data_IF_462127648308
#
_entry.id   IF_462127648308
#
_cell.length_a   1.000
_cell.length_b   1.000
_cell.length_c   1.000
_cell.angle_alpha   90.00
_cell.angle_beta   90.00
_cell.angle_gamma   90.00
#
_symmetry.space_group_name_H-M   'P 1'
#
loop_
_entity.id
_entity.type
_entity.pdbx_description
1 polymer ?
#
# COMPACT_ATOMS: atom_id res chain seq x y z
N UNK A 1 19.71 11.30 -14.26
CA UNK A 1 18.66 12.10 -14.78
C UNK A 1 18.89 13.63 -13.29
N UNK A 2 17.77 14.52 -13.03
CA UNK A 2 17.73 15.51 -11.93
C UNK A 2 16.69 15.92 -11.82
N UNK A 3 15.69 15.15 -10.90
CA UNK A 3 13.90 14.98 -10.39
C UNK A 3 14.16 16.06 -9.04
N UNK A 4 12.96 17.13 -8.89
CA UNK A 4 12.39 17.08 -7.57
C UNK A 4 11.44 15.76 -7.24
N UNK A 5 11.83 15.94 -5.29
CA UNK A 5 10.91 15.24 -4.63
C UNK A 5 10.22 15.79 -3.48
N UNK A 6 8.58 16.01 -3.73
CA UNK A 6 7.62 16.62 -2.54
C UNK A 6 7.26 15.65 -1.73
N UNK A 7 7.59 15.46 -0.42
CA UNK A 7 7.03 14.76 0.66
C UNK A 7 7.89 13.75 0.46
N UNK A 8 9.09 13.75 2.31
CA UNK A 8 10.09 13.12 2.57
C UNK A 8 9.91 12.19 3.75
N UNK A 9 8.21 11.40 4.12
CA UNK A 9 7.79 11.02 5.09
C UNK A 9 8.93 9.64 4.49
N UNK A 10 8.56 8.34 5.23
CA UNK A 10 9.41 7.18 5.20
C UNK A 10 9.70 6.62 3.48
N UNK A 11 8.41 6.77 2.80
CA UNK A 11 8.29 6.59 0.95
C UNK A 11 9.50 7.27 0.59
N UNK A 12 9.44 8.70 0.38
CA UNK A 12 9.33 9.76 -0.24
C UNK A 12 11.13 9.66 -0.17
N UNK A 13 11.59 9.78 0.96
CA UNK A 13 12.84 9.89 1.48
C UNK A 13 13.58 8.69 0.73
N UNK A 14 12.91 7.13 1.08
CA UNK A 14 13.92 5.85 0.44
C UNK A 14 13.18 6.11 -0.56
N UNK A 15 12.78 6.66 -1.55
CA UNK A 15 12.61 6.69 -3.02
C UNK A 15 14.01 7.45 -3.33
N UNK A 16 14.41 8.88 -2.84
CA UNK A 16 15.44 9.55 -2.55
C UNK A 16 16.64 9.12 -2.54
N UNK A 17 16.67 8.18 -1.75
CA UNK A 17 17.95 7.23 -1.30
C UNK A 17 18.72 6.60 -2.85
N UNK A 18 17.28 5.72 -2.45
CA UNK A 18 17.37 4.71 -3.58
C UNK A 18 17.70 5.62 -5.30
N UNK A 19 16.94 6.42 -5.78
CA UNK A 19 17.55 7.28 -6.68
C UNK A 19 19.30 7.72 -6.65
N UNK A 20 19.14 8.23 -5.75
CA UNK A 20 20.82 8.94 -5.98
C UNK A 20 21.75 7.33 -5.33
N UNK A 21 21.43 6.49 -5.03
CA UNK A 21 22.54 5.74 -4.93
C UNK A 21 22.50 4.98 -6.68
N UNK A 22 21.62 5.15 -7.19
CA UNK A 22 21.49 4.70 -9.04
C UNK A 22 22.49 6.71 -9.66
N UNK A 23 22.73 7.33 -8.91
CA UNK A 23 23.41 8.40 -9.83
C UNK A 23 22.52 9.57 -9.99
N UNK A 24 21.22 9.71 -9.73
CA UNK A 24 20.68 10.75 -10.31
C UNK A 24 20.54 11.41 -9.15
N UNK A 25 20.36 12.85 -9.53
CA UNK A 25 20.25 13.90 -8.21
C UNK A 25 18.95 14.59 -7.90
N UNK A 26 19.10 14.74 -7.13
CA UNK A 26 17.56 14.67 -5.77
C UNK A 26 17.52 16.36 -5.48
N UNK A 27 16.60 17.81 -5.73
CA UNK A 27 16.19 18.49 -5.21
C UNK A 27 14.76 18.08 -4.33
N UNK A 28 14.85 18.21 -3.20
CA UNK A 28 14.17 17.88 -2.43
C UNK A 28 13.71 18.66 -1.30
N UNK A 29 11.81 18.76 -0.97
CA UNK A 29 10.90 19.56 -0.69
C UNK A 29 10.00 18.43 0.54
N UNK A 30 10.20 19.10 1.68
CA UNK A 30 9.18 18.87 2.61
C UNK A 30 8.57 19.82 3.51
N UNK A 31 7.21 20.21 3.89
CA UNK A 31 7.07 21.23 4.67
C UNK A 31 7.55 21.02 6.43
N UNK A 32 8.32 19.88 6.91
CA UNK A 32 9.35 19.68 7.85
C UNK A 32 10.62 20.01 7.30
N UNK A 33 11.24 21.54 7.85
CA UNK A 33 12.93 21.26 7.24
C UNK A 33 13.51 20.56 7.94
N UNK A 34 13.59 19.77 9.01
CA UNK A 34 14.22 18.60 9.38
C UNK A 34 14.30 17.04 8.53
N UNK A 35 13.25 17.14 7.88
CA UNK A 35 12.96 16.13 7.12
C UNK A 35 13.96 16.09 5.36
N UNK A 36 13.69 17.52 5.23
CA UNK A 36 14.47 17.92 3.94
C UNK A 36 16.32 17.66 4.48
N UNK A 37 16.76 18.27 5.76
CA UNK A 37 17.86 18.14 6.42
C UNK A 37 18.77 16.71 6.48
N UNK A 38 17.97 15.94 6.87
CA UNK A 38 17.57 14.42 6.95
C UNK A 38 18.01 13.65 5.88
N UNK A 39 18.00 14.42 4.49
CA UNK A 39 18.06 13.35 3.07
C UNK A 39 19.83 14.20 3.05
N UNK A 40 20.19 13.15 3.62
CA UNK A 40 21.52 13.88 2.79
C UNK A 40 22.09 13.11 1.65
N UNK A 41 22.36 14.30 1.31
CA UNK A 41 23.30 14.05 -0.61
C UNK A 41 22.00 14.60 -1.32
N UNK A 42 20.47 15.09 -1.10
CA UNK A 42 20.08 15.81 -2.00
C UNK A 42 20.11 17.19 -1.89
N UNK A 43 20.01 17.97 -2.56
CA UNK A 43 19.65 19.66 -2.63
C UNK A 43 18.08 19.90 -2.35
N UNK A 44 18.34 20.54 -0.76
CA UNK A 44 16.97 21.15 -0.23
C UNK A 44 16.59 22.24 -0.63
N UNK A 45 15.22 22.49 -0.76
CA UNK A 45 14.29 24.09 -1.09
C UNK A 45 13.84 23.86 -0.03
N UNK A 46 13.36 24.90 0.30
CA UNK A 46 12.71 25.81 1.61
C UNK A 46 11.20 26.14 0.90
N UNK A 47 10.73 25.93 -0.45
CA UNK A 47 9.65 26.08 -0.88
C UNK A 47 9.32 25.34 -1.73
N UNK A 48 7.62 24.77 -2.55
CA UNK A 48 7.81 24.18 -3.70
C UNK A 48 8.54 25.33 -4.83
N UNK A 49 8.20 26.59 -4.80
CA UNK A 49 8.79 27.68 -5.84
C UNK A 49 10.18 27.92 -5.52
N UNK A 50 10.80 27.30 -4.89
CA UNK A 50 12.53 27.49 -4.30
C UNK A 50 12.90 26.25 -5.02
N UNK A 51 12.10 24.60 -5.29
CA UNK A 51 12.25 23.83 -5.75
C UNK A 51 12.73 23.41 -7.08
N UNK A 52 11.24 24.15 -7.26
CA UNK A 52 11.17 24.63 -9.27
C UNK A 52 12.55 25.15 -9.60
N UNK A 53 12.60 26.25 -8.79
CA UNK A 53 13.88 27.07 -9.65
C UNK A 53 15.35 26.35 -9.52
N UNK A 54 15.60 25.30 -8.78
CA UNK A 54 16.80 24.28 -8.52
C UNK A 54 16.41 23.54 -9.98
N UNK A 55 15.30 23.00 -10.31
CA UNK A 55 15.38 21.92 -11.06
C UNK A 55 15.71 22.74 -12.83
N UNK A 56 16.52 21.73 -13.62
CA UNK A 56 16.37 21.85 -14.97
C UNK A 56 15.79 21.65 -15.64
N UNK A 57 15.23 22.73 -16.50
CA UNK A 57 13.94 22.33 -17.59
C UNK A 57 14.36 21.24 -18.35
N UNK A 58 13.60 19.88 -19.51
CA UNK A 58 11.76 20.23 -18.51
C UNK A 58 12.23 19.06 -17.29
N UNK A 59 11.56 19.81 -16.79
CA UNK A 59 11.45 19.41 -14.92
C UNK A 59 10.47 18.66 -14.60
N UNK A 60 11.23 17.64 -14.03
CA UNK A 60 10.18 16.43 -13.28
C UNK A 60 10.17 16.80 -11.81
N UNK A 61 8.55 16.54 -11.02
CA UNK A 61 8.46 16.38 -9.53
C UNK A 61 7.98 15.13 -9.26
N UNK A 62 8.73 14.48 -8.13
CA UNK A 62 7.43 13.16 -7.85
C UNK A 62 7.17 13.68 -6.99
N UNK A 63 6.16 13.48 -6.51
CA UNK A 63 5.20 14.02 -5.32
C UNK A 63 4.72 12.54 -4.71
N UNK A 64 4.80 12.62 -3.23
CA UNK A 64 4.57 11.61 -1.88
C UNK A 64 4.16 11.98 -1.00
N UNK A 65 2.85 12.38 -1.40
CA UNK A 65 2.15 12.80 -0.06
C UNK A 65 0.71 12.06 0.11
N UNK A 66 0.21 11.76 0.98
CA UNK A 66 -1.19 11.12 1.77
C UNK A 66 -2.12 11.75 0.40
N UNK A 67 -3.01 10.87 -0.01
CA UNK A 67 -4.10 11.12 -1.04
C UNK A 67 -5.39 11.93 -0.57
N UNK A 68 -6.09 12.54 -1.58
CA UNK A 68 -6.94 14.10 -1.20
C UNK A 68 -6.33 15.22 -1.61
N UNK A 69 -6.56 16.06 -0.37
CA UNK A 69 -6.67 17.72 -0.57
C UNK A 69 -4.96 18.05 -0.23
N UNK A 70 -3.93 17.39 0.33
CA UNK A 70 -3.34 17.86 0.28
C UNK A 70 -2.10 17.72 -0.72
N UNK A 71 -2.05 16.65 -1.57
CA UNK A 71 -1.83 15.79 -2.87
C UNK A 71 -2.27 16.86 -3.93
N UNK A 72 -4.22 17.06 -3.76
CA UNK A 72 -4.63 18.52 -4.89
C UNK A 72 -3.86 19.40 -4.74
N UNK A 73 -3.75 20.03 -3.72
CA UNK A 73 -3.54 21.55 -3.23
C UNK A 73 -2.13 21.54 -3.58
N UNK A 74 -0.82 20.41 -3.52
CA UNK A 74 -0.08 20.50 -3.84
C UNK A 74 0.65 20.42 -5.88
N UNK A 75 0.12 19.33 -6.08
CA UNK A 75 0.04 19.16 -7.42
C UNK A 75 -0.15 20.32 -8.20
N UNK A 76 -1.51 21.43 -7.71
CA UNK A 76 -1.79 22.65 -8.55
C UNK A 76 -1.23 23.67 -7.89
N UNK A 77 -0.45 23.82 -7.37
CA UNK A 77 0.39 24.87 -6.74
C UNK A 77 1.86 24.36 -7.75
N UNK A 78 1.95 23.20 -8.09
CA UNK A 78 3.39 22.83 -8.90
C UNK A 78 2.68 23.00 -10.53
N UNK A 79 1.57 22.45 -10.65
CA UNK A 79 1.32 23.07 -11.61
C UNK A 79 1.16 24.56 -12.32
N UNK A 80 1.10 25.70 -11.06
CA UNK A 80 1.43 27.25 -11.37
C UNK A 80 2.73 27.73 -11.53
N UNK A 81 3.77 26.59 -10.90
CA UNK A 81 4.68 27.18 -11.29
C UNK A 81 5.65 26.67 -12.26
N UNK A 82 5.53 24.96 -12.71
CA UNK A 82 5.73 24.50 -13.95
C UNK A 82 5.43 25.12 -15.01
N UNK A 83 6.25 24.50 -15.89
CA UNK A 83 6.36 25.36 -17.49
C UNK A 83 5.46 24.09 -18.70
N UNK A 84 5.62 24.39 -19.52
CA UNK A 84 5.18 23.09 -21.04
C UNK A 84 6.73 22.46 -20.63
N UNK A 85 5.98 21.17 -21.02
CA UNK A 85 6.78 20.01 -21.48
C UNK A 85 7.43 19.62 -19.64
N UNK A 86 6.99 20.30 -18.74
CA UNK A 86 7.09 19.60 -17.60
C UNK A 86 6.38 18.28 -16.88
N UNK A 87 6.78 18.07 -15.77
CA UNK A 87 6.32 16.67 -15.55
C UNK A 87 5.72 16.30 -13.95
N UNK A 88 4.54 16.10 -13.30
CA UNK A 88 4.34 15.73 -12.18
C UNK A 88 3.68 14.60 -12.34
N UNK A 89 4.72 13.65 -11.38
CA UNK A 89 4.48 12.43 -11.13
C UNK A 89 4.27 11.86 -9.61
N UNK A 90 2.98 11.71 -9.48
CA UNK A 90 2.31 11.35 -7.96
C UNK A 90 2.39 9.41 -7.60
N UNK A 91 3.47 9.56 -6.74
CA UNK A 91 3.55 8.38 -6.40
C UNK A 91 2.81 7.81 -5.17
N UNK A 92 1.70 8.52 -4.68
CA UNK A 92 1.40 8.12 -3.30
C UNK A 92 0.34 7.65 -4.04
N UNK A 93 -0.34 7.00 -2.92
CA UNK A 93 -1.61 6.01 -2.94
C UNK A 93 -2.72 6.90 -3.27
N UNK A 94 -3.22 7.17 -4.10
CA UNK A 94 -3.91 7.97 -5.01
C UNK A 94 -5.19 7.55 -5.18
N UNK A 95 -6.50 7.74 -5.39
CA UNK A 95 -7.77 7.20 -6.08
C UNK A 95 -7.28 7.59 -7.40
N UNK A 96 -7.27 7.11 -8.19
CA UNK A 96 -7.42 7.21 -9.96
C UNK A 96 -8.54 7.92 -10.57
N UNK A 97 -9.53 7.66 -9.93
CA UNK A 97 -10.20 9.12 -10.53
C UNK A 97 -9.66 10.49 -10.20
N UNK A 98 -8.97 10.81 -8.96
CA UNK A 98 -8.73 12.23 -8.75
C UNK A 98 -7.24 12.26 -9.69
N UNK A 99 -6.61 11.49 -10.15
CA UNK A 99 -5.51 11.57 -11.27
C UNK A 99 -5.99 11.88 -12.81
N UNK A 100 -7.11 11.39 -12.88
CA UNK A 100 -7.89 11.57 -14.21
C UNK A 100 -7.91 13.38 -14.09
N UNK A 101 -8.94 13.79 -13.26
CA UNK A 101 -8.83 14.90 -12.93
C UNK A 101 -7.67 16.17 -12.97
N UNK A 102 -6.71 15.66 -11.85
CA UNK A 102 -5.23 16.62 -11.90
C UNK A 102 -4.64 16.75 -13.47
N UNK A 103 -4.35 15.49 -14.03
CA UNK A 103 -3.99 15.41 -15.20
C UNK A 103 -4.76 16.38 -16.49
N UNK A 104 -6.58 16.58 -16.32
CA UNK A 104 -6.93 17.31 -17.26
C UNK A 104 -6.87 18.84 -16.99
N UNK A 105 -6.23 19.23 -15.90
CA UNK A 105 -5.94 20.60 -15.28
C UNK A 105 -4.61 20.95 -15.68
N UNK A 106 -3.81 20.31 -15.63
CA UNK A 106 -2.22 20.78 -16.06
C UNK A 106 -1.79 20.26 -17.84
N UNK A 107 -3.00 19.34 -18.39
CA UNK A 107 -2.66 19.39 -19.58
C UNK A 107 -2.85 20.77 -20.16
N UNK A 108 -4.00 21.62 -19.49
CA UNK A 108 -4.14 22.89 -19.91
C UNK A 108 -2.80 23.92 -20.24
N UNK A 109 -2.22 23.52 -19.13
CA UNK A 109 -0.54 24.53 -19.09
C UNK A 109 0.48 23.57 -19.97
N UNK A 110 0.08 22.43 -20.58
CA UNK A 110 0.76 21.72 -21.54
C UNK A 110 1.70 20.69 -20.45
N UNK A 111 1.85 20.61 -19.35
CA UNK A 111 2.11 19.82 -18.17
C UNK A 111 1.55 18.53 -18.18
N UNK A 112 2.60 17.36 -18.00
CA UNK A 112 2.61 16.00 -17.83
C UNK A 112 1.98 15.68 -16.60
N UNK A 113 1.05 14.68 -16.47
CA UNK A 113 0.93 13.91 -15.32
C UNK A 113 1.14 12.21 -15.53
N UNK A 114 1.67 11.98 -14.78
CA UNK A 114 1.82 10.72 -14.64
C UNK A 114 1.56 9.77 -13.05
N UNK A 115 0.66 8.88 -13.18
CA UNK A 115 0.90 7.95 -11.89
C UNK A 115 1.13 6.77 -11.62
N UNK A 116 1.45 7.01 -10.38
CA UNK A 116 2.96 5.78 -10.39
C UNK A 116 2.61 4.91 -8.92
N UNK A 117 1.69 4.20 -9.09
CA UNK A 117 1.43 2.78 -7.66
C UNK A 117 2.56 2.30 -7.79
N UNK A 118 3.01 2.56 -6.17
CA UNK A 118 3.75 1.74 -5.83
C UNK A 118 3.82 0.87 -5.05
N UNK A 119 4.59 -0.41 -4.73
CA UNK A 119 4.41 -1.93 -3.86
C UNK A 119 5.86 -1.81 -3.82
N UNK A 120 6.08 -2.22 -2.31
CA UNK A 120 7.26 -2.13 -1.40
C UNK A 120 7.58 -1.92 -0.31
N UNK A 121 7.00 -0.52 0.13
CA UNK A 121 6.56 -0.20 1.44
C UNK A 121 7.97 0.31 1.54
N UNK A 122 8.11 0.06 3.26
CA UNK A 122 9.21 0.21 3.75
C UNK A 122 10.71 -0.37 3.42
N UNK A 123 10.65 -1.31 2.51
CA UNK A 123 11.54 -2.26 2.37
C UNK A 123 12.16 -2.50 1.29
N UNK A 124 11.25 -1.19 0.54
CA UNK A 124 11.57 -0.47 -1.43
C UNK A 124 12.98 -0.13 -1.60
N UNK A 125 13.76 0.43 -0.39
CA UNK A 125 15.15 1.15 -0.34
C UNK A 125 15.76 -0.27 -0.95
N UNK A 126 16.17 -1.15 -0.08
CA UNK A 126 16.72 -2.06 -0.51
C UNK A 126 16.25 -3.48 -1.70
N UNK A 127 15.21 -3.34 -1.92
CA UNK A 127 14.33 -4.51 -2.46
C UNK A 127 13.93 -4.19 -3.71
N UNK A 128 13.68 -2.82 -4.14
CA UNK A 128 13.25 -1.97 -4.99
C UNK A 128 11.66 -2.36 -4.80
N UNK A 129 10.97 -1.04 -5.63
CA UNK A 129 9.88 -1.00 -6.11
C UNK A 129 9.08 -1.58 -6.99
N UNK A 130 8.18 -2.76 -6.89
CA UNK A 130 7.05 -2.74 -7.84
C UNK A 130 6.02 -1.85 -8.47
N UNK A 131 6.30 -1.59 -9.79
CA UNK A 131 5.77 -0.13 -9.77
C UNK A 131 5.07 0.07 -11.30
N UNK A 132 3.23 0.50 -11.34
CA UNK A 132 2.16 0.37 -11.91
C UNK A 132 1.94 2.00 -12.81
N UNK A 133 2.38 2.13 -13.98
CA UNK A 133 2.36 3.57 -13.70
C UNK A 133 1.77 3.74 -15.39
N UNK A 134 0.92 4.71 -14.74
CA UNK A 134 -0.51 5.44 -16.03
C UNK A 134 0.20 7.11 -16.19
N UNK A 135 -0.01 7.48 -17.92
CA UNK A 135 -0.15 8.34 -18.71
C UNK A 135 0.33 8.18 -19.43
N UNK A 136 0.18 9.20 -20.29
CA UNK A 136 1.49 9.29 -21.69
C UNK A 136 2.37 8.17 -21.99
N UNK A 137 2.16 7.83 -23.35
CA UNK A 137 2.96 6.89 -23.38
C UNK A 137 4.44 7.81 -23.44
N UNK A 138 4.82 8.63 -24.09
CA UNK A 138 6.27 9.48 -24.15
C UNK A 138 6.59 9.91 -23.45
N UNK A 139 6.07 10.64 -22.16
CA UNK A 139 6.11 11.20 -21.15
C UNK A 139 6.25 9.92 -20.41
N UNK A 140 5.61 8.31 -20.23
CA UNK A 140 6.47 7.58 -19.37
C UNK A 140 7.50 7.08 -19.48
N UNK A 141 7.61 6.48 -20.99
CA UNK A 141 9.15 6.50 -21.88
C UNK A 141 10.59 7.18 -21.26
N UNK A 142 10.03 9.36 -21.41
CA UNK A 142 11.10 9.62 -20.99
C UNK A 142 11.65 9.33 -19.14
N UNK A 143 11.06 9.30 -18.60
CA UNK A 143 11.31 8.62 -17.21
C UNK A 143 11.78 7.40 -16.85
N UNK A 144 11.56 6.66 -18.01
CA UNK A 144 12.57 5.11 -17.81
C UNK A 144 13.35 4.66 -17.18
N UNK A 145 14.34 5.48 -17.49
CA UNK A 145 15.56 5.91 -16.32
C UNK A 145 15.42 5.56 -14.25
N UNK A 146 14.42 6.36 -14.21
CA UNK A 146 13.81 6.55 -13.09
C UNK A 146 13.32 5.37 -12.50
N UNK A 147 12.42 4.72 -13.59
CA UNK A 147 11.32 3.83 -13.25
C UNK A 147 12.20 2.44 -13.20
N UNK A 148 13.28 2.48 -13.90
CA UNK A 148 14.18 1.19 -13.96
C UNK A 148 15.61 1.02 -13.02
N UNK A 149 15.38 2.28 -12.18
CA UNK A 149 16.24 2.99 -11.34
C UNK A 149 15.70 2.78 -9.74
N UNK A 150 14.26 2.75 -10.16
CA UNK A 150 13.48 2.23 -8.06
C UNK A 150 12.86 1.08 -8.30
N UNK A 151 12.73 0.10 -9.69
CA UNK A 151 12.71 -1.14 -9.73
C UNK A 151 13.94 -2.44 -9.00
N UNK A 152 12.77 -3.47 -8.64
CA UNK A 152 13.71 -4.64 -8.08
C UNK A 152 15.02 -5.18 -9.29
N UNK A 153 14.35 -5.00 -10.28
CA UNK A 153 15.05 -6.03 -11.26
C UNK A 153 14.82 -7.24 -11.77
N UNK A 154 15.43 -7.91 -12.24
CA UNK A 154 14.96 -9.62 -12.99
C UNK A 154 14.85 -10.02 -11.51
N UNK A 155 15.43 -10.32 -10.53
CA UNK A 155 15.81 -11.21 -9.41
C UNK A 155 16.30 -12.19 -9.70
N UNK A 156 15.80 -13.43 -9.00
CA UNK A 156 15.93 -14.40 -9.07
C UNK A 156 14.77 -15.97 -9.69
N UNK A 157 13.04 -14.81 -9.76
CA UNK A 157 12.12 -15.37 -10.08
C UNK A 157 12.16 -15.72 -12.00
N UNK A 158 11.79 -16.84 -11.69
CA UNK A 158 12.15 -17.47 -13.38
C UNK A 158 11.01 -17.06 -14.50
N UNK A 159 11.54 -16.45 -15.58
CA UNK A 159 10.58 -15.63 -16.54
C UNK A 159 9.25 -16.81 -16.65
N UNK A 160 8.41 -16.26 -16.65
CA UNK A 160 7.15 -17.34 -17.70
C UNK A 160 6.87 -17.41 -18.76
N UNK A 161 7.12 -18.91 -19.12
CA UNK A 161 6.77 -19.30 -20.04
C UNK A 161 5.64 -18.64 -20.86
N UNK A 162 5.83 -18.53 -22.37
CA UNK A 162 5.19 -17.81 -23.39
C UNK A 162 5.19 -16.00 -23.34
N UNK A 163 6.01 -16.07 -22.49
CA UNK A 163 6.35 -14.63 -23.03
C UNK A 163 7.12 -13.70 -24.00
N UNK A 164 7.81 -14.29 -25.03
CA UNK A 164 8.36 -13.74 -25.86
C UNK A 164 8.00 -12.79 -26.78
N UNK A 165 8.68 -11.45 -27.28
CA UNK A 165 8.10 -10.37 -27.51
C UNK A 165 7.17 -9.61 -26.81
N UNK A 166 6.94 -9.77 -25.35
CA UNK A 166 6.38 -8.86 -24.60
C UNK A 166 7.68 -7.89 -24.21
N UNK A 167 6.94 -6.78 -23.47
CA UNK A 167 7.76 -5.81 -22.80
C UNK A 167 8.32 -6.36 -21.84
N UNK A 168 10.09 -5.68 -21.68
CA UNK A 168 10.87 -6.86 -20.96
C UNK A 168 10.64 -6.09 -19.58
N UNK A 169 10.22 -4.51 -19.65
CA UNK A 169 10.08 -3.97 -18.16
C UNK A 169 9.56 -4.70 -17.05
N UNK A 170 8.59 -5.46 -17.22
CA UNK A 170 7.97 -6.25 -16.34
C UNK A 170 8.84 -7.28 -15.48
N UNK A 171 9.38 -7.91 -16.71
CA UNK A 171 10.59 -8.55 -15.74
C UNK A 171 11.09 -8.26 -14.76
N UNK A 172 11.79 -7.01 -15.21
CA UNK A 172 12.35 -5.58 -13.59
C UNK A 172 11.39 -5.38 -12.48
N UNK A 173 9.76 -5.52 -13.04
CA UNK A 173 9.01 -5.54 -11.81
C UNK A 173 8.33 -3.88 -11.87
N UNK A 174 8.07 -3.41 -12.88
CA UNK A 174 7.05 -2.38 -13.45
C UNK A 174 6.58 -2.27 -14.87
N UNK A 175 5.50 -1.98 -14.94
CA UNK A 175 5.21 -1.47 -16.28
C UNK A 175 4.25 -0.16 -16.67
N UNK A 176 4.34 0.05 -17.99
CA UNK A 176 3.34 0.73 -18.37
C UNK A 176 1.90 0.61 -18.39
N UNK A 177 0.90 0.75 -17.58
CA UNK A 177 0.01 0.24 -17.56
C UNK A 177 -1.03 0.74 -18.59
N UNK A 178 -1.32 1.91 -18.87
CA UNK A 178 -1.93 2.59 -19.47
C UNK A 178 -2.44 3.90 -19.66
N UNK A 179 -3.38 4.63 -20.03
CA UNK A 179 -3.61 6.08 -19.51
C UNK A 179 -3.52 6.55 -18.33
N UNK A 180 -3.22 7.73 -18.11
CA UNK A 180 -3.43 8.68 -16.44
C UNK A 180 -4.50 7.76 -15.97
N UNK A 181 -4.21 7.38 -14.41
CA UNK A 181 -5.45 6.72 -13.75
C UNK A 181 -4.97 5.17 -13.60
N UNK A 182 -4.68 4.85 -14.75
CA UNK A 182 -4.03 3.16 -15.11
C UNK A 182 -3.18 2.85 -14.45
N UNK A 183 -1.94 3.14 -13.91
CA UNK A 183 -1.59 2.77 -12.37
C UNK A 183 -1.71 2.64 -11.53
N UNK A 184 -2.17 3.92 -10.73
CA UNK A 184 -2.92 3.68 -9.51
C UNK A 184 -4.08 3.45 -9.43
N UNK A 185 -4.89 2.48 -10.59
CA UNK A 185 -6.03 2.06 -10.64
C UNK A 185 -5.82 0.13 -10.22
N UNK A 186 -4.65 -0.50 -11.27
CA UNK A 186 -3.79 -1.35 -10.89
C UNK A 186 -3.72 -1.72 -9.93
N UNK A 187 -2.78 -0.50 -8.86
CA UNK A 187 -2.58 -0.77 -7.55
C UNK A 187 -3.43 -0.93 -6.22
N UNK A 188 -4.41 0.13 -6.68
CA UNK A 188 -5.75 -0.19 -5.81
C UNK A 188 -6.18 -1.52 -5.98
N UNK A 189 -6.43 -2.36 -7.16
CA UNK A 189 -7.03 -3.77 -7.41
C UNK A 189 -5.75 -4.68 -6.29
N UNK A 190 -4.65 -4.59 -6.34
CA UNK A 190 -3.56 -5.56 -5.94
C UNK A 190 -3.95 -4.92 -4.43
N UNK A 191 -3.82 -3.84 -3.84
CA UNK A 191 -4.59 -3.61 -2.37
C UNK A 191 -5.31 -4.18 -2.06
N UNK A 192 -6.71 -4.21 -2.90
CA UNK A 192 -7.67 -4.95 -2.68
C UNK A 192 -7.64 -6.55 -2.40
N UNK A 193 -6.50 -7.26 -3.42
CA UNK A 193 -6.25 -8.60 -3.31
C UNK A 193 -5.70 -8.88 -2.14
N UNK A 194 -4.36 -7.77 -1.34
CA UNK A 194 -3.26 -8.13 -0.22
C UNK A 194 -4.40 -7.69 0.84
N UNK A 195 -5.42 -7.24 1.07
CA UNK A 195 -6.56 -7.30 2.06
C UNK A 195 -7.26 -9.06 2.15
N UNK A 196 -7.59 -9.29 0.99
CA UNK A 196 -8.04 -10.87 0.96
C UNK A 196 -7.37 -11.89 1.58
N UNK A 197 -5.81 -11.30 0.91
CA UNK A 197 -4.90 -12.60 1.32
C UNK A 197 -4.85 -12.66 2.89
N UNK A 198 -4.15 -10.93 3.52
CA UNK A 198 -4.25 -10.97 5.18
C UNK A 198 -5.44 -11.47 5.76
N UNK A 199 -6.20 -11.35 5.37
CA UNK A 199 -7.31 -11.72 6.06
C UNK A 199 -7.92 -13.68 5.73
N UNK A 200 -7.56 -14.21 4.73
CA UNK A 200 -7.12 -15.53 4.66
C UNK A 200 -6.50 -16.17 5.76
N UNK A 201 -5.17 -15.08 5.92
CA UNK A 201 -3.98 -15.89 6.65
C UNK A 201 -4.11 -15.73 8.33
N UNK A 202 -4.96 -14.38 8.24
CA UNK A 202 -5.45 -14.22 9.74
C UNK A 202 -6.64 -15.11 10.33
N UNK A 203 -7.45 -15.68 9.56
CA UNK A 203 -8.55 -16.16 9.86
C UNK A 203 -7.67 -18.11 9.87
N UNK A 204 -6.61 -18.26 9.09
CA UNK A 204 -6.13 -19.43 8.95
C UNK A 204 -5.31 -19.45 10.07
N UNK A 205 -4.81 -18.95 11.07
CA UNK A 205 -4.00 -18.98 11.89
C UNK A 205 -5.10 -19.07 13.48
N UNK A 206 -6.27 -18.26 13.79
CA UNK A 206 -6.51 -18.45 14.10
C UNK A 206 -7.48 -19.55 14.46
N UNK A 207 -7.83 -20.57 13.06
CA UNK A 207 -8.21 -21.77 13.37
C UNK A 207 -6.87 -22.59 14.26
N UNK A 208 -6.25 -22.34 13.47
CA UNK A 208 -5.03 -23.30 13.99
C UNK A 208 -4.47 -23.11 15.66
N UNK A 209 -5.07 -21.90 16.35
CA UNK A 209 -4.52 -21.58 17.47
C UNK A 209 -5.68 -21.98 18.16
N UNK A 210 -7.14 -22.02 17.66
CA UNK A 210 -8.40 -22.69 18.22
C UNK A 210 -8.67 -24.03 18.77
N UNK A 211 -7.48 -24.96 18.07
CA UNK A 211 -7.16 -26.23 18.21
C UNK A 211 -7.01 -26.73 19.20
N UNK A 212 -6.35 -25.68 20.42
CA UNK A 212 -6.33 -26.41 21.88
C UNK A 212 -7.23 -25.75 22.94
N UNK A 213 -8.39 -25.19 22.55
CA UNK A 213 -9.57 -24.70 23.01
C UNK A 213 -9.79 -25.81 23.91
N UNK A 214 -10.49 -25.35 25.09
CA UNK A 214 -11.39 -26.46 26.09
C UNK A 214 -12.43 -26.45 25.56
N UNK A 215 -13.17 -26.08 24.66
CA UNK A 215 -14.36 -26.45 23.98
C UNK A 215 -14.28 -27.54 22.76
N UNK A 216 -12.98 -28.40 23.15
CA UNK A 216 -12.96 -29.77 22.31
C UNK A 216 -12.73 -30.28 23.12
N UNK A 217 -13.12 -31.78 22.91
CA UNK A 217 -12.88 -33.45 23.24
C UNK A 217 -11.26 -33.18 23.45
N UNK A 218 -10.88 -33.59 24.62
CA UNK A 218 -9.67 -33.35 25.22
C UNK A 218 -8.56 -33.99 24.31
N UNK A 219 -9.12 -35.09 23.31
CA UNK A 219 -8.40 -36.43 22.79
C UNK A 219 -8.41 -35.59 21.15
N UNK A 220 -9.17 -34.66 21.05
CA UNK A 220 -8.62 -33.54 19.33
C UNK A 220 -7.85 -32.63 19.83
N UNK A 221 -7.31 -31.86 20.98
CA UNK A 221 -6.73 -30.57 21.44
C UNK A 221 -5.56 -31.10 21.27
N UNK A 222 -4.50 -30.36 20.32
CA UNK A 222 -3.33 -30.03 20.37
C UNK A 222 -2.69 -28.73 20.21
N UNK A 223 -1.57 -28.18 20.78
CA UNK A 223 -0.95 -27.05 21.04
C UNK A 223 -0.12 -26.96 19.79
N UNK A 224 -0.43 -26.17 18.61
CA UNK A 224 0.50 -25.76 17.27
C UNK A 224 1.38 -24.49 18.18
N UNK A 225 2.96 -24.92 17.28
CA UNK A 225 3.18 -23.98 17.14
C UNK A 225 3.35 -23.03 15.89
N UNK A 226 2.62 -22.30 16.35
CA UNK A 226 2.15 -20.97 14.84
C UNK A 226 3.61 -20.44 14.16
N UNK A 227 4.65 -20.04 14.73
CA UNK A 227 5.69 -19.70 14.25
C UNK A 227 6.59 -20.39 13.24
N UNK A 228 6.38 -21.69 14.06
CA UNK A 228 6.92 -23.10 12.97
C UNK A 228 6.65 -23.11 12.23
N UNK A 229 5.00 -22.93 12.30
CA UNK A 229 4.11 -23.35 10.92
C UNK A 229 4.03 -22.28 10.10
N UNK A 230 4.13 -21.13 10.54
CA UNK A 230 4.34 -19.61 9.21
C UNK A 230 6.14 -20.13 8.69
N UNK A 231 6.78 -20.70 9.22
CA UNK A 231 8.17 -20.92 8.43
C UNK A 231 8.25 -21.69 7.50
N UNK A 232 7.96 -22.95 8.09
CA UNK A 232 7.56 -24.23 7.36
C UNK A 232 6.61 -23.80 5.98
N UNK A 233 5.69 -23.02 6.29
CA UNK A 233 4.81 -22.63 4.87
C UNK A 233 5.72 -21.70 4.30
N UNK A 234 6.26 -20.86 4.33
CA UNK A 234 6.88 -19.72 3.64
C UNK A 234 8.11 -20.81 2.50
N UNK A 235 8.43 -21.93 3.02
CA UNK A 235 9.75 -22.35 2.53
C UNK A 235 9.00 -23.30 1.25
N UNK A 236 8.02 -23.22 0.95
CA UNK A 236 7.09 -24.05 -0.37
C UNK A 236 6.54 -24.19 -0.33
N UNK A 237 5.30 -23.76 0.29
CA UNK A 237 4.36 -24.06 -0.31
C UNK A 237 3.40 -23.30 -1.09
N UNK A 238 2.05 -23.90 -1.44
CA UNK A 238 1.56 -23.60 -2.60
C UNK A 238 1.09 -21.94 -2.24
N UNK A 239 0.76 -21.33 -0.86
CA UNK A 239 0.14 -20.54 -0.33
C UNK A 239 1.39 -19.46 0.25
N UNK A 240 2.58 -19.63 -0.18
CA UNK A 240 3.92 -18.64 0.07
C UNK A 240 3.86 -17.34 -0.96
N UNK A 241 4.18 -16.64 0.19
CA UNK A 241 4.22 -14.96 -0.01
C UNK A 241 5.13 -14.23 0.59
N UNK A 242 4.80 -13.23 0.14
CA UNK A 242 5.30 -11.87 0.97
C UNK A 242 4.79 -11.28 2.17
N UNK A 243 3.65 -11.65 2.19
CA UNK A 243 2.65 -11.27 3.08
C UNK A 243 3.04 -12.58 4.38
N UNK A 244 2.68 -13.94 3.66
CA UNK A 244 3.01 -14.67 4.75
C UNK A 244 4.86 -14.70 5.25
N UNK A 245 6.03 -14.10 4.47
CA UNK A 245 7.68 -14.27 4.95
C UNK A 245 7.02 -13.13 6.24
N UNK A 246 6.42 -12.08 6.18
CA UNK A 246 6.11 -11.10 7.22
C UNK A 246 5.16 -11.43 8.27
N UNK A 247 4.31 -12.59 8.56
CA UNK A 247 3.22 -13.18 9.20
C UNK A 247 4.14 -14.02 9.75
N UNK A 248 5.53 -14.74 9.36
CA UNK A 248 6.42 -15.61 10.07
C UNK A 248 7.72 -14.65 11.12
N UNK A 249 7.96 -13.76 10.43
CA UNK A 249 8.87 -12.08 11.06
C UNK A 249 8.22 -12.35 12.24
N UNK A 250 6.58 -11.94 12.14
CA UNK A 250 5.76 -11.08 13.39
C UNK A 250 6.00 -12.34 14.43
N UNK A 251 5.52 -13.27 14.17
CA UNK A 251 5.21 -14.52 15.22
C UNK A 251 6.99 -15.03 16.10
N UNK A 252 7.41 -15.06 15.15
CA UNK A 252 8.90 -15.35 15.70
C UNK A 252 9.57 -14.35 16.63
N UNK A 253 8.86 -13.08 16.72
CA UNK A 253 8.67 -12.25 17.15
C UNK A 253 8.32 -11.98 18.81
N UNK A 254 6.90 -12.39 18.29
CA UNK A 254 5.53 -12.38 19.43
C UNK A 254 5.10 -13.25 19.00
N UNK A 255 4.94 -15.06 19.53
CA UNK A 255 4.15 -15.68 18.96
C UNK A 255 2.26 -15.11 19.31
N UNK A 256 2.01 -14.50 20.44
CA UNK A 256 0.93 -14.23 20.82
C UNK A 256 0.51 -12.62 20.49
N UNK A 257 1.52 -12.00 19.93
CA UNK A 257 1.13 -10.41 19.39
C UNK A 257 0.29 -9.54 20.55
N UNK A 258 0.82 -10.03 22.30
CA UNK A 258 0.23 -9.16 22.75
C UNK A 258 0.22 -7.73 22.72
N UNK A 259 1.38 -6.92 22.05
CA UNK A 259 1.73 -5.96 21.75
C UNK A 259 0.47 -4.98 20.91
N UNK A 260 -0.54 -5.65 20.24
CA UNK A 260 -1.33 -5.49 19.31
C UNK A 260 -2.54 -5.59 19.94
N UNK A 261 -3.62 -4.50 19.84
CA UNK A 261 -5.16 -4.73 20.04
C UNK A 261 -6.19 -5.07 18.56
N UNK A 262 -5.30 -5.31 17.82
CA UNK A 262 -6.35 -6.11 17.16
C UNK A 262 -7.10 -5.01 16.42
N UNK A 263 -7.14 -3.80 16.33
CA UNK A 263 -7.97 -2.48 15.58
C UNK A 263 -6.98 -2.43 14.19
N UNK A 264 -7.67 -2.57 12.92
CA UNK A 264 -7.25 -2.78 11.70
C UNK A 264 -7.58 -1.45 11.11
N UNK A 265 -7.06 -0.26 10.30
CA UNK A 265 -6.93 0.42 9.64
C UNK A 265 -6.84 0.47 8.16
N UNK A 266 -8.10 0.83 7.34
CA UNK A 266 -7.85 0.94 6.04
C UNK A 266 -7.26 2.30 5.58
N UNK A 267 -6.83 2.45 4.32
CA UNK A 267 -6.01 3.70 3.76
C UNK A 267 -6.75 4.16 2.51
N UNK A 268 -8.36 3.32 1.96
CA UNK A 268 -8.88 3.37 1.30
C UNK A 268 -8.81 2.88 0.17
N UNK A 269 -7.55 2.30 -0.47
CA UNK A 269 -7.68 1.56 -1.55
C UNK A 269 -8.43 0.02 -1.48
N UNK A 270 -9.10 -0.23 -0.61
CA UNK A 270 -9.96 -1.70 -0.61
C UNK A 270 -11.19 -1.00 -0.78
N UNK A 271 -11.98 0.29 -0.56
CA UNK A 271 -12.94 0.89 -0.47
C UNK A 271 -13.44 1.14 -2.02
N UNK A 272 -12.48 1.84 -2.35
CA UNK A 272 -11.83 2.15 -3.94
C UNK A 272 -12.51 0.80 -4.97
N UNK A 273 -11.33 -0.45 -5.00
CA UNK A 273 -11.46 -1.27 -5.15
C UNK A 273 -13.22 -1.92 -5.16
N UNK A 274 -13.83 -2.30 -4.32
CA UNK A 274 -15.09 -2.69 -4.00
C UNK A 274 -15.79 -1.45 -5.10
N UNK A 275 -16.22 -0.23 -4.77
CA UNK A 275 -16.78 0.84 -5.70
C UNK A 275 -16.45 0.62 -6.95
N UNK A 276 -14.95 0.05 -7.97
CA UNK A 276 -14.43 -0.26 -9.20
C UNK A 276 -15.57 -1.67 -9.50
N UNK A 277 -15.40 -2.63 -8.27
CA UNK A 277 -16.29 -3.86 -8.55
C UNK A 277 -18.11 -3.49 -8.40
N UNK A 278 -18.33 -2.51 -8.08
CA UNK A 278 -19.57 -2.00 -8.43
C UNK A 278 -20.09 -1.45 -9.43
N UNK A 279 -19.32 -0.50 -9.63
CA UNK A 279 -19.27 0.16 -11.02
C UNK A 279 -18.94 -0.82 -12.19
N UNK A 280 -18.43 -1.46 -12.48
CA UNK A 280 -18.00 -2.41 -13.42
C UNK A 280 -19.09 -4.12 -13.40
N UNK A 281 -20.04 -4.11 -12.25
CA UNK A 281 -21.01 -4.91 -12.12
C UNK A 281 -20.01 -6.66 -12.10
N UNK A 282 -18.76 -6.87 -11.32
CA UNK A 282 -17.65 -7.45 -10.99
C UNK A 282 -18.41 -8.38 -9.72
N UNK A 283 -18.36 -9.38 -9.33
CA UNK A 283 -18.10 -10.08 -7.62
C UNK A 283 -17.12 -10.05 -7.23
N UNK A 284 -17.19 -9.57 -6.20
CA UNK A 284 -15.47 -9.24 -5.36
C UNK A 284 -16.12 -9.49 -3.84
N UNK A 285 -16.86 -11.12 -3.62
CA UNK A 285 -16.90 -11.00 -1.78
C UNK A 285 -15.82 -11.13 -1.25
N UNK A 286 -14.52 -12.05 -1.50
CA UNK A 286 -13.67 -12.38 -0.34
C UNK A 286 -12.97 -10.90 -0.05
N UNK A 287 -12.84 -9.93 -1.34
CA UNK A 287 -12.19 -8.64 -0.88
C UNK A 287 -12.92 -7.45 -0.25
N UNK A 288 -14.20 -7.55 -0.01
CA UNK A 288 -15.56 -7.50 0.43
C UNK A 288 -15.36 -7.41 1.71
N UNK A 289 -15.45 -9.39 1.89
CA UNK A 289 -15.64 -9.54 3.67
C UNK A 289 -13.92 -9.10 4.26
N UNK A 290 -12.99 -8.75 2.92
CA UNK A 290 -11.68 -8.85 4.12
C UNK A 290 -11.73 -6.89 4.40
N UNK A 291 -12.20 -6.09 3.75
CA UNK A 291 -12.64 -5.09 4.46
C UNK A 291 -13.89 -4.43 5.06
N UNK A 292 -14.72 -5.35 5.66
CA UNK A 292 -15.82 -5.46 6.51
C UNK A 292 -15.16 -5.99 7.83
N UNK A 293 -14.02 -6.97 7.70
CA UNK A 293 -13.67 -7.29 8.88
C UNK A 293 -12.94 -6.33 9.16
N UNK A 294 -11.65 -5.48 8.42
CA UNK A 294 -11.09 -4.24 9.05
C UNK A 294 -12.07 -3.44 9.88
N UNK A 295 -13.83 -3.20 9.21
CA UNK A 295 -14.46 -1.95 9.80
C UNK A 295 -14.74 -3.01 11.31
N UNK A 296 -15.22 -4.16 11.61
CA UNK A 296 -15.81 -4.85 12.89
C UNK A 296 -14.30 -4.64 13.35
N UNK A 297 -13.43 -4.79 13.55
CA UNK A 297 -12.07 -4.64 14.56
C UNK A 297 -12.20 -3.67 14.93
N UNK A 298 -12.41 -2.42 14.81
CA UNK A 298 -12.69 -1.33 15.22
C UNK A 298 -13.41 -0.80 16.39
N UNK A 299 -14.88 -1.54 16.31
CA UNK A 299 -15.62 -1.78 17.29
C UNK A 299 -16.38 -2.89 18.02
N UNK A 300 -16.18 -2.93 19.88
CA UNK A 300 -15.96 -3.56 20.55
C UNK A 300 -17.41 -4.85 20.69
N UNK A 301 -18.63 -3.93 20.29
CA UNK A 301 -20.07 -4.20 20.20
C UNK A 301 -20.65 -3.18 19.63
N UNK A 302 -21.27 -3.32 18.08
CA UNK A 302 -22.12 -2.64 17.61
C UNK A 302 -23.30 -2.35 17.64
N UNK A 303 -24.55 -1.47 17.64
CA UNK A 303 -25.57 -1.44 17.94
C UNK A 303 -26.27 -2.59 17.01
N UNK A 304 -25.97 -2.84 15.85
CA UNK A 304 -26.43 -3.83 15.37
C UNK A 304 -26.33 -5.66 16.17
N UNK A 305 -25.00 -5.69 16.55
CA UNK A 305 -25.01 -6.72 17.75
C UNK A 305 -26.06 -6.66 18.56
N UNK A 306 -26.08 -5.39 19.20
CA UNK A 306 -27.22 -5.28 20.69
C UNK A 306 -28.53 -5.33 19.95
N UNK A 307 -29.03 -4.94 18.78
CA UNK A 307 -30.38 -5.20 17.83
C UNK A 307 -30.49 -6.40 18.30
N UNK A 308 -29.22 -7.18 17.84
CA UNK A 308 -30.01 -8.89 17.41
C UNK A 308 -29.99 -9.45 18.80
N UNK A 309 -29.49 -9.12 19.93
CA UNK A 309 -29.62 -9.85 20.63
C UNK A 309 -30.62 -9.72 21.50
N UNK A 310 -31.44 -8.06 21.32
CA UNK A 310 -32.74 -7.36 22.01
C UNK A 310 -34.27 -8.09 21.11
N UNK A 311 -33.51 -8.76 19.69
CA UNK A 311 -34.63 -8.92 19.17
C UNK A 311 -34.92 -10.97 19.65
N UNK A 312 -33.60 -11.21 19.97
CA UNK A 312 -33.79 -12.19 20.28
C UNK A 312 -34.51 -12.90 21.79
N UNK A 313 -34.09 -11.74 22.73
CA UNK A 313 -34.83 -11.71 23.87
C UNK A 313 -36.50 -11.52 23.90
N UNK A 314 -36.54 -10.41 22.81
CA UNK A 314 -38.34 -10.51 22.36
C UNK A 314 -38.99 -11.18 22.04
N UNK A 315 -38.60 -12.31 21.04
CA UNK A 315 -39.11 -13.47 20.31
C UNK A 315 -39.03 -14.62 21.32
N UNK A 316 -37.71 -15.03 21.62
CA UNK A 316 -37.72 -16.17 22.63
C UNK A 316 -37.02 -15.70 24.26
N UNK A 317 -37.33 -14.96 24.89
CA UNK A 317 -36.89 -14.67 26.51
C UNK A 317 -35.43 -14.97 26.68
N UNK A 318 -34.43 -15.33 25.00
CA UNK A 318 -33.45 -15.35 25.26
C UNK A 318 -32.30 -14.81 26.13
N UNK A 319 -32.56 -14.60 27.18
CA UNK A 319 -31.13 -13.55 27.92
C UNK A 319 -29.48 -13.72 27.44
N UNK A 320 -29.18 -12.74 27.28
CA UNK A 320 -27.32 -12.61 26.73
C UNK A 320 -26.38 -13.04 27.63
N UNK A 321 -25.76 -14.01 27.44
CA UNK A 321 -25.31 -14.77 28.42
C UNK A 321 -23.86 -13.25 28.38
N UNK A 322 -23.92 -12.58 29.33
CA UNK A 322 -22.67 -11.90 30.34
C UNK A 322 -21.68 -12.74 29.93
N UNK A 323 -20.65 -13.23 28.61
CA UNK A 323 -19.21 -13.64 28.79
C UNK A 323 -18.85 -12.57 29.15
N UNK A 324 -17.97 -11.97 30.29
CA UNK A 324 -17.21 -11.08 30.84
C UNK A 324 -16.30 -10.60 29.71
N UNK A 325 -16.30 -10.08 29.60
CA UNK A 325 -14.87 -9.10 28.68
C UNK A 325 -14.22 -8.82 29.33
N UNK A 326 -13.12 -10.04 28.78
CA UNK A 326 -11.63 -10.63 28.97
C UNK A 326 -11.07 -9.25 29.69
N UNK A 327 -11.17 -9.46 31.08
CA UNK A 327 -10.02 -8.67 32.66
C UNK A 327 -8.83 -8.92 31.79
N UNK A 328 -8.54 -7.97 31.17
CA UNK A 328 -6.94 -7.74 31.37
C UNK A 328 -6.57 -8.27 32.43
N UNK A 329 -5.44 -9.07 32.42
CA UNK A 329 -5.19 -9.65 34.05
C UNK A 329 -4.13 -8.29 34.42
N UNK A 330 -4.63 -7.54 35.14
CA UNK A 330 -3.94 -7.02 36.47
C UNK A 330 -3.56 -7.58 37.23
N UNK A 331 -2.80 -8.95 37.11
CA UNK A 331 -2.61 -9.55 38.55
C UNK A 331 -1.41 -10.01 37.87
N UNK A 332 0.04 -9.38 38.34
CA UNK A 332 0.98 -10.16 38.69
C UNK A 332 1.80 -8.65 38.72
N UNK A 333 2.27 -7.87 39.83
CA UNK A 333 3.42 -6.97 40.50
C UNK A 333 4.87 -8.14 40.97
#
# INVERSE_FOLDING_TARGET
MQIGIVGLGRMGANIGRRLMSKGHKIVAFDREPKAVAALTGATGAASLKEMVEKLAAPRAVWVMLPAGKITDDTVFALGDLLGPGDVVIDGGNTFYKDDIRRAEALKKKKIDYIDCGTSGGVWGLDRGYCMMIGGDKAAVERFDPIFASLAPGEGSIEKTPGRDGRDPRVLNGYLHAGPVGSGHFVKMVHNGIEYGLMQAYAEGFDILRGRASDKLPQDERFTLDTADIAEVWRRGSVISSWLLDLTAISLAKSPDLNEFEGSVDDSGEGRWTIEAAIDEAVAAPAITAALFARFRSRIAHSFGEKLLSAMRNEFGGHVESLVPAHKAKDEDR
#
